data_IF_914322340532
#
_entry.id   IF_914322340532
#
_cell.length_a   1.000
_cell.length_b   1.000
_cell.length_c   1.000
_cell.angle_alpha   90.00
_cell.angle_beta   90.00
_cell.angle_gamma   90.00
#
_symmetry.space_group_name_H-M   'P 1'
#
loop_
_entity.id
_entity.type
_entity.pdbx_description
1 polymer ?
#
# COMPACT_ATOMS: atom_id res chain seq x y z
N UNK A 1 -15.35 29.27 25.11
CA UNK A 1 -15.35 31.05 24.72
C UNK A 1 -13.86 31.09 24.86
N UNK A 2 -12.50 30.75 25.44
CA UNK A 2 -11.02 30.82 25.11
C UNK A 2 -10.78 30.24 23.82
N UNK A 3 -11.38 29.20 23.09
CA UNK A 3 -11.22 29.18 21.96
C UNK A 3 -11.39 30.55 20.86
N UNK A 4 -13.01 30.63 20.72
CA UNK A 4 -12.85 31.60 19.80
C UNK A 4 -12.73 32.95 20.30
N UNK A 5 -12.36 33.20 21.24
CA UNK A 5 -11.69 34.51 21.87
C UNK A 5 -10.13 34.70 21.01
N UNK A 6 -9.51 33.60 21.31
CA UNK A 6 -7.88 33.29 20.69
C UNK A 6 -8.33 33.40 18.91
N UNK A 7 -8.89 32.72 18.48
CA UNK A 7 -9.21 32.81 17.04
C UNK A 7 -9.79 34.12 16.37
N UNK A 8 -10.62 35.10 16.94
CA UNK A 8 -10.85 36.66 16.68
C UNK A 8 -10.06 37.17 16.72
N UNK A 9 -9.00 36.88 17.87
CA UNK A 9 -7.91 37.81 18.10
C UNK A 9 -6.58 37.74 17.51
N UNK A 10 -6.17 36.60 16.68
CA UNK A 10 -4.92 35.84 16.16
C UNK A 10 -5.47 35.73 15.12
N UNK A 11 -4.62 36.24 13.82
CA UNK A 11 -4.38 35.55 12.68
C UNK A 11 -3.78 34.52 12.88
N UNK A 12 -3.87 33.41 12.86
CA UNK A 12 -3.47 31.90 13.20
C UNK A 12 -3.11 31.76 11.64
N UNK A 13 -1.86 30.81 11.59
CA UNK A 13 -1.33 30.27 10.31
C UNK A 13 -1.90 28.96 10.74
N UNK A 14 -2.57 28.58 9.46
CA UNK A 14 -2.67 27.38 8.98
C UNK A 14 -1.68 26.40 9.04
N UNK A 15 -1.57 25.09 10.69
CA UNK A 15 -0.58 23.93 10.79
C UNK A 15 -1.30 23.15 10.15
N UNK A 16 -0.26 22.05 9.90
CA UNK A 16 -0.49 20.71 9.08
C UNK A 16 -1.11 19.58 10.37
N UNK A 17 -2.42 18.91 10.52
CA UNK A 17 -2.42 18.15 11.86
C UNK A 17 -2.90 16.81 10.92
N UNK A 18 -2.77 15.82 11.72
CA UNK A 18 -3.85 14.33 11.16
C UNK A 18 -5.16 14.53 10.69
N UNK A 19 -5.97 15.78 11.47
CA UNK A 19 -7.22 15.58 10.12
C UNK A 19 -6.81 16.70 9.06
N UNK A 20 -6.13 17.11 8.54
CA UNK A 20 -5.88 17.55 7.56
C UNK A 20 -6.61 16.83 6.08
N UNK A 21 -6.54 15.59 6.59
CA UNK A 21 -7.26 14.52 5.11
C UNK A 21 -8.78 14.85 5.09
N UNK A 22 -9.51 14.93 6.02
CA UNK A 22 -11.18 14.90 5.93
C UNK A 22 -11.82 16.72 6.22
N UNK A 23 -10.62 17.50 6.18
CA UNK A 23 -10.76 18.91 6.66
C UNK A 23 -11.40 19.55 5.36
N UNK A 24 -12.73 20.12 5.42
CA UNK A 24 -13.19 20.83 4.36
C UNK A 24 -12.22 22.17 3.94
N UNK A 25 -11.52 22.53 4.72
CA UNK A 25 -10.89 23.81 4.60
C UNK A 25 -9.39 23.57 3.86
N UNK A 26 -9.12 21.83 3.76
CA UNK A 26 -7.45 21.62 2.83
C UNK A 26 -7.23 22.47 1.90
N UNK A 27 -7.99 22.41 1.36
CA UNK A 27 -7.72 23.20 -0.37
C UNK A 27 -6.94 25.05 0.11
N UNK A 28 -7.81 25.69 0.79
CA UNK A 28 -7.43 26.83 1.58
C UNK A 28 -6.08 26.54 1.91
N UNK A 29 -6.21 25.93 2.93
CA UNK A 29 -4.95 26.02 3.97
C UNK A 29 -3.69 25.47 3.18
N UNK A 30 -3.94 24.46 1.56
CA UNK A 30 -2.76 24.09 0.55
C UNK A 30 -2.65 25.18 0.02
N UNK A 31 -3.23 25.97 -0.54
CA UNK A 31 -3.19 27.15 -1.74
C UNK A 31 -2.58 28.00 -0.47
N UNK A 32 -2.54 28.75 0.56
CA UNK A 32 -1.66 29.31 1.14
C UNK A 32 -0.35 28.61 1.85
N UNK A 33 -0.47 27.04 1.84
CA UNK A 33 1.28 26.60 2.11
C UNK A 33 1.50 26.87 0.80
N UNK A 34 1.28 26.68 -0.33
CA UNK A 34 1.76 26.56 -1.38
C UNK A 34 2.52 28.23 -2.02
N UNK A 35 1.46 29.36 -1.77
CA UNK A 35 1.58 31.06 -1.88
C UNK A 35 2.96 31.20 -0.96
N UNK A 36 3.23 30.69 0.26
CA UNK A 36 4.24 30.86 1.19
C UNK A 36 5.63 29.91 1.00
N UNK A 37 5.48 29.19 -0.04
CA UNK A 37 6.91 28.01 -0.24
C UNK A 37 6.73 27.29 0.88
N UNK A 38 5.50 26.71 1.96
CA UNK A 38 5.55 26.67 3.77
C UNK A 38 6.70 25.33 3.55
N UNK A 39 7.37 25.42 4.94
CA UNK A 39 8.15 23.89 4.94
C UNK A 39 7.47 22.87 5.02
N UNK A 40 5.94 23.28 5.76
CA UNK A 40 5.28 21.65 5.51
C UNK A 40 4.90 20.81 4.64
N UNK A 41 5.13 21.34 3.29
CA UNK A 41 5.25 21.00 2.06
C UNK A 41 6.34 20.41 1.49
N UNK A 42 7.47 19.90 2.43
CA UNK A 42 8.54 19.31 2.30
C UNK A 42 8.39 18.08 2.36
N UNK A 43 8.39 17.15 1.45
CA UNK A 43 8.20 15.30 1.23
C UNK A 43 8.51 14.89 2.31
N UNK A 44 7.55 13.97 3.24
CA UNK A 44 8.27 13.52 4.21
C UNK A 44 8.63 14.17 5.10
N UNK A 45 8.46 15.33 5.61
CA UNK A 45 8.30 16.28 6.90
C UNK A 45 7.79 15.94 8.01
N UNK A 46 8.12 15.74 8.64
CA UNK A 46 7.11 15.95 10.29
C UNK A 46 6.75 16.95 10.79
N UNK A 47 5.82 17.46 11.75
CA UNK A 47 4.98 18.42 12.23
C UNK A 47 6.30 18.68 13.58
N UNK A 48 6.54 18.28 14.38
CA UNK A 48 8.03 17.81 14.72
C UNK A 48 9.02 18.85 14.28
N UNK A 49 9.13 18.20 13.29
CA UNK A 49 10.49 18.64 12.54
C UNK A 49 10.58 20.19 11.98
N UNK A 50 9.05 20.36 11.65
CA UNK A 50 8.32 21.66 11.06
C UNK A 50 8.86 22.93 12.22
N UNK A 51 8.24 22.38 13.77
CA UNK A 51 8.23 23.13 15.10
C UNK A 51 9.30 23.45 15.11
N UNK A 52 10.54 22.70 15.09
CA UNK A 52 11.98 23.17 15.09
C UNK A 52 12.81 23.79 14.69
N UNK A 53 12.12 23.06 13.39
CA UNK A 53 12.88 24.02 12.35
C UNK A 53 12.66 25.38 11.99
N UNK A 54 11.46 26.19 12.03
CA UNK A 54 11.01 27.44 12.55
C UNK A 54 11.50 28.26 13.59
N UNK A 55 11.87 27.18 14.68
CA UNK A 55 12.50 28.37 15.45
C UNK A 55 13.83 28.91 15.39
N UNK A 56 14.40 27.93 14.08
CA UNK A 56 15.52 28.50 13.37
C UNK A 56 15.66 29.99 12.51
N UNK A 57 14.05 30.10 12.24
CA UNK A 57 13.91 30.82 11.22
C UNK A 57 14.03 30.40 9.84
N UNK A 58 14.05 28.67 9.72
CA UNK A 58 13.62 28.09 8.33
C UNK A 58 12.23 27.79 8.17
N UNK A 59 11.39 28.37 7.89
CA UNK A 59 10.41 28.70 7.59
C UNK A 59 9.42 27.91 6.19
N UNK A 60 10.37 27.99 5.33
CA UNK A 60 10.12 27.16 3.70
C UNK A 60 11.12 27.27 3.10
N UNK A 61 10.50 26.45 2.63
CA UNK A 61 10.92 24.63 1.29
C UNK A 61 12.58 25.64 1.08
N UNK A 62 12.00 26.78 0.48
CA UNK A 62 13.95 27.83 -0.58
C UNK A 62 14.73 28.03 0.67
N UNK A 63 14.33 28.31 2.10
CA UNK A 63 14.93 28.70 2.95
C UNK A 63 15.89 27.47 3.64
N UNK A 64 14.95 25.59 3.53
CA UNK A 64 15.81 24.75 3.88
C UNK A 64 16.39 24.16 2.82
N UNK A 65 16.00 24.34 1.92
CA UNK A 65 17.48 24.10 0.06
C UNK A 65 18.20 24.99 0.41
N UNK A 66 18.69 26.01 0.81
CA UNK A 66 19.96 27.03 1.27
C UNK A 66 20.41 26.46 2.34
N UNK A 67 19.53 25.75 3.27
CA UNK A 67 20.87 25.59 4.34
C UNK A 67 21.56 24.30 4.14
N UNK A 68 22.92 24.56 4.81
CA UNK A 68 24.24 23.56 5.40
C UNK A 68 23.00 22.48 6.06
N UNK A 69 22.94 21.20 6.06
CA UNK A 69 22.66 20.38 7.20
C UNK A 69 23.04 19.87 8.25
N UNK A 70 24.59 20.74 8.10
CA UNK A 70 25.49 21.08 9.41
C UNK A 70 25.17 21.84 10.36
N UNK A 71 25.14 22.54 10.05
CA UNK A 71 24.56 24.42 10.49
C UNK A 71 22.84 24.36 11.66
N UNK A 72 21.88 23.21 10.90
CA UNK A 72 21.13 23.20 11.55
C UNK A 72 21.17 22.78 13.50
N UNK A 73 20.84 23.43 14.40
CA UNK A 73 21.24 23.51 15.70
C UNK A 73 20.12 22.06 16.31
N UNK A 74 18.62 22.36 15.75
CA UNK A 74 17.67 21.56 16.35
C UNK A 74 18.32 20.00 16.44
N UNK A 75 17.64 19.43 17.30
CA UNK A 75 17.36 18.12 18.25
C UNK A 75 16.94 17.04 16.35
N UNK A 76 17.89 17.45 15.44
CA UNK A 76 16.78 16.24 14.58
C UNK A 76 17.73 14.98 14.34
N UNK A 77 17.85 13.67 13.90
CA UNK A 77 18.62 13.11 13.16
C UNK A 77 19.40 13.58 12.36
N UNK A 78 21.06 13.32 12.17
CA UNK A 78 21.85 14.19 11.52
C UNK A 78 21.49 13.72 9.87
N UNK A 79 21.12 12.15 9.55
CA UNK A 79 20.56 11.67 8.49
C UNK A 79 19.27 12.37 7.59
N UNK A 80 18.67 12.82 9.02
CA UNK A 80 17.22 13.35 8.94
C UNK A 80 16.97 15.07 8.31
N UNK A 81 18.29 15.80 8.73
CA UNK A 81 18.88 16.89 8.73
C UNK A 81 18.97 17.06 6.81
N UNK A 82 20.21 15.84 6.60
CA UNK A 82 20.61 15.53 5.10
C UNK A 82 19.72 15.30 4.38
N UNK A 83 18.69 14.34 4.22
CA UNK A 83 17.42 13.76 3.55
C UNK A 83 16.53 15.50 3.27
N UNK A 84 16.31 16.05 4.25
CA UNK A 84 15.09 17.19 4.45
C UNK A 84 15.67 18.10 3.49
N UNK A 85 16.91 18.20 3.87
CA UNK A 85 17.58 19.75 2.81
C UNK A 85 17.83 18.96 1.49
N UNK A 86 18.31 17.91 1.13
CA UNK A 86 18.26 16.97 -0.63
C UNK A 86 16.65 17.81 -0.58
N UNK A 87 15.65 16.62 -0.18
CA UNK A 87 14.71 17.06 -0.70
C UNK A 87 14.06 18.36 -0.78
N UNK A 88 13.85 19.73 0.03
CA UNK A 88 13.98 20.55 -0.67
C UNK A 88 14.67 21.16 -1.38
N UNK A 89 15.97 21.00 -1.53
CA UNK A 89 16.55 21.30 -3.07
C UNK A 89 15.46 20.99 -4.50
N UNK A 90 15.58 19.16 -4.22
CA UNK A 90 14.53 19.02 -5.55
C UNK A 90 13.52 19.93 -5.73
N UNK A 91 12.31 20.02 -4.56
CA UNK A 91 11.36 20.85 -4.79
C UNK A 91 11.51 22.30 -5.42
N UNK A 92 12.29 22.86 -4.61
CA UNK A 92 12.64 23.88 -5.18
C UNK A 92 12.97 24.05 -6.36
N UNK A 93 14.11 23.25 -6.79
CA UNK A 93 14.55 23.25 -8.13
C UNK A 93 13.55 23.21 -9.53
N UNK A 94 12.24 22.27 -8.76
CA UNK A 94 11.03 22.05 -9.87
C UNK A 94 10.08 23.27 -9.75
N UNK A 95 9.98 24.13 -8.72
CA UNK A 95 9.43 25.34 -8.25
C UNK A 95 10.18 26.42 -9.07
N UNK A 96 11.39 26.66 -9.54
CA UNK A 96 12.03 27.30 -10.49
C UNK A 96 11.99 26.88 -11.43
N UNK A 97 12.23 25.88 -12.12
CA UNK A 97 12.55 25.34 -13.32
C UNK A 97 11.25 24.54 -14.08
N UNK A 98 9.99 24.13 -13.33
CA UNK A 98 9.00 23.05 -13.96
C UNK A 98 8.95 22.07 -14.11
N UNK A 99 10.69 21.82 -13.99
CA UNK A 99 11.35 20.34 -14.26
C UNK A 99 10.92 19.19 -13.23
N UNK A 100 10.58 18.33 -13.27
CA UNK A 100 10.32 16.77 -12.46
C UNK A 100 11.47 16.44 -12.03
N UNK A 101 11.73 15.94 -10.82
CA UNK A 101 13.30 15.32 -10.82
C UNK A 101 13.32 14.10 -9.87
N UNK A 102 14.28 13.19 -9.89
CA UNK A 102 14.66 12.64 -8.76
C UNK A 102 15.70 11.99 -8.83
N UNK A 103 16.31 11.44 -7.38
CA UNK A 103 17.91 10.82 -7.59
C UNK A 103 17.25 9.58 -6.22
N UNK A 104 18.53 8.68 -6.47
CA UNK A 104 18.34 7.30 -6.01
C UNK A 104 19.60 7.79 -4.79
N UNK A 105 19.03 7.33 -3.26
CA UNK A 105 19.96 7.25 -1.95
C UNK A 105 20.92 6.33 -2.23
N UNK A 106 21.99 6.62 -1.51
CA UNK A 106 22.85 5.37 -1.24
C UNK A 106 22.17 4.24 -0.50
N UNK A 107 22.51 3.64 -1.32
CA UNK A 107 21.88 1.59 -1.17
C UNK A 107 22.15 1.08 0.33
N UNK A 108 21.59 0.85 1.21
CA UNK A 108 21.58 0.42 2.88
C UNK A 108 21.35 -1.15 2.16
N UNK A 109 21.94 -1.98 3.34
CA UNK A 109 21.21 -3.00 3.46
C UNK A 109 20.38 -3.16 4.26
N UNK A 110 19.22 -3.95 4.12
CA UNK A 110 17.59 -4.15 4.46
C UNK A 110 17.11 -2.76 4.37
N UNK A 111 17.13 -2.35 3.62
CA UNK A 111 16.29 -1.02 3.41
C UNK A 111 16.49 -0.74 1.55
N UNK A 112 15.23 -0.29 1.18
CA UNK A 112 15.10 0.13 -0.25
C UNK A 112 14.98 -0.95 -1.02
N UNK A 113 16.15 -0.83 -2.31
CA UNK A 113 16.45 -1.78 -3.16
C UNK A 113 16.44 -3.39 -2.86
N UNK A 114 17.10 -3.55 -1.46
CA UNK A 114 17.56 -4.68 -0.68
C UNK A 114 16.05 -5.46 -0.34
N UNK A 115 15.26 -4.73 -0.47
CA UNK A 115 13.58 -5.32 0.08
C UNK A 115 13.00 -5.70 -1.20
N UNK A 116 13.39 -5.61 -2.39
CA UNK A 116 13.31 -6.33 -3.98
C UNK A 116 13.47 -7.72 -3.73
N UNK A 117 12.69 -8.39 -3.80
CA UNK A 117 13.26 -9.88 -4.83
C UNK A 117 13.62 -9.79 -6.18
N UNK A 118 14.23 -11.09 -6.65
CA UNK A 118 14.45 -10.97 -7.98
C UNK A 118 13.40 -11.69 -8.15
N UNK A 119 13.17 -11.00 -10.04
CA UNK A 119 11.90 -10.87 -10.75
C UNK A 119 11.89 -12.00 -11.13
N UNK A 120 10.41 -12.46 -10.77
CA UNK A 120 10.01 -13.56 -11.27
C UNK A 120 9.15 -13.66 -12.61
N UNK A 121 8.66 -14.57 -13.69
CA UNK A 121 7.60 -14.56 -14.32
C UNK A 121 5.95 -14.10 -13.74
N UNK A 122 6.08 -15.37 -12.68
CA UNK A 122 4.91 -15.60 -12.24
C UNK A 122 4.61 -14.14 -10.75
N UNK A 123 5.31 -12.81 -11.48
CA UNK A 123 4.96 -12.11 -10.15
C UNK A 123 3.02 -11.85 -10.45
N UNK A 124 2.80 -10.88 -9.25
CA UNK A 124 1.73 -10.44 -9.24
C UNK A 124 1.78 -8.89 -9.31
N UNK A 125 1.00 -7.85 -9.56
CA UNK A 125 0.80 -6.88 -9.07
C UNK A 125 -1.01 -6.50 -8.83
N UNK A 126 -1.48 -5.89 -7.66
CA UNK A 126 -2.37 -6.24 -6.90
C UNK A 126 -2.35 -4.82 -6.70
N UNK A 127 -4.02 -4.50 -6.78
CA UNK A 127 -4.28 -3.26 -6.23
C UNK A 127 -5.67 -3.48 -6.16
N UNK A 128 -6.87 -2.47 -5.05
CA UNK A 128 -8.15 -2.99 -4.22
C UNK A 128 -8.23 -1.63 -3.93
N UNK A 129 -9.73 -1.70 -4.64
CA UNK A 129 -10.76 -0.82 -4.52
C UNK A 129 -11.87 -0.77 -3.17
N UNK A 130 -11.82 0.17 -2.28
CA UNK A 130 -12.60 -0.60 -0.56
C UNK A 130 -13.46 0.76 -0.85
N UNK A 131 -14.90 0.92 0.32
CA UNK A 131 -15.70 1.93 0.02
C UNK A 131 -15.43 1.97 1.50
N UNK A 132 -15.07 3.41 2.16
CA UNK A 132 -15.14 3.61 3.42
C UNK A 132 -16.11 3.35 4.38
N UNK A 133 -16.37 2.67 5.76
CA UNK A 133 -17.46 2.48 6.27
C UNK A 133 -17.26 3.09 7.84
N UNK A 134 -18.82 3.77 8.15
CA UNK A 134 -18.30 4.01 9.59
C UNK A 134 -17.99 3.14 10.75
N UNK A 135 -17.08 3.25 11.35
CA UNK A 135 -17.21 2.16 12.30
C UNK A 135 -16.57 0.88 12.08
N UNK A 136 -16.39 0.16 11.17
CA UNK A 136 -16.22 -0.81 10.68
C UNK A 136 -14.93 -0.97 9.32
N UNK A 137 -14.25 -1.84 8.71
CA UNK A 137 -13.16 -1.91 7.98
C UNK A 137 -13.79 -1.62 6.68
N UNK A 138 -13.46 -0.66 5.34
CA UNK A 138 -13.97 -0.58 4.45
C UNK A 138 -14.35 -1.51 3.45
N UNK A 139 -15.71 -1.67 2.85
CA UNK A 139 -16.11 -3.11 1.93
C UNK A 139 -15.19 -2.54 0.93
N UNK A 140 -14.63 -3.75 0.73
CA UNK A 140 -13.64 -4.11 -0.40
C UNK A 140 -14.64 -4.74 -1.83
N UNK A 141 -14.81 -3.60 -2.68
CA UNK A 141 -15.46 -4.19 -3.63
C UNK A 141 -15.02 -4.23 -4.96
N UNK A 142 -13.95 -3.96 -4.90
CA UNK A 142 -13.42 -4.32 -6.49
C UNK A 142 -11.45 -5.42 -6.43
N UNK A 143 -11.36 -6.07 -6.10
CA UNK A 143 -9.94 -6.33 -6.45
C UNK A 143 -9.17 -6.67 -8.07
N UNK A 144 -8.17 -5.94 -8.04
CA UNK A 144 -7.46 -6.31 -9.57
C UNK A 144 -6.50 -6.95 -9.14
N UNK A 145 -5.92 -7.55 -10.21
CA UNK A 145 -4.38 -8.51 -10.65
C UNK A 145 -3.60 -8.00 -12.06
N UNK A 146 -2.82 -7.91 -12.15
CA UNK A 146 -2.11 -7.92 -13.37
C UNK A 146 -0.87 -8.40 -13.00
N UNK A 147 -0.85 -9.42 -14.10
CA UNK A 147 0.06 -10.62 -14.10
C UNK A 147 0.30 -11.44 -15.10
N UNK A 148 1.35 -12.08 -15.85
CA UNK A 148 1.66 -13.01 -17.13
C UNK A 148 0.79 -14.22 -16.99
N UNK A 149 0.16 -14.29 -17.99
CA UNK A 149 -0.75 -15.78 -17.84
C UNK A 149 -0.25 -17.13 -18.38
N UNK A 150 1.16 -16.92 -19.05
CA UNK A 150 2.00 -17.99 -19.59
C UNK A 150 2.36 -17.54 -21.30
N UNK A 151 1.60 -16.75 -21.84
CA UNK A 151 1.80 -15.84 -23.07
C UNK A 151 2.04 -14.05 -22.92
N UNK A 152 1.14 -13.65 -22.57
CA UNK A 152 1.21 -12.13 -22.26
C UNK A 152 0.67 -11.69 -21.01
N UNK A 153 1.29 -10.09 -20.71
CA UNK A 153 0.50 -9.82 -19.15
C UNK A 153 -0.84 -9.34 -19.59
N UNK A 154 -2.04 -9.62 -18.70
CA UNK A 154 -3.36 -9.71 -18.90
C UNK A 154 -3.29 -8.67 -17.53
N UNK A 155 -4.46 -8.11 -17.73
CA UNK A 155 -5.78 -7.58 -16.12
C UNK A 155 -6.56 -8.48 -15.93
N UNK A 156 -6.47 -8.92 -14.67
CA UNK A 156 -7.99 -9.61 -14.55
C UNK A 156 -8.81 -9.32 -12.94
N UNK A 157 -9.70 -8.08 -12.86
CA UNK A 157 -10.74 -8.44 -12.07
C UNK A 157 -11.66 -9.09 -11.05
N UNK A 158 -11.61 -8.97 -9.64
CA UNK A 158 -12.82 -9.77 -9.19
C UNK A 158 -13.95 -8.15 -8.44
N UNK A 159 -15.19 -8.16 -9.14
CA UNK A 159 -15.62 -7.24 -8.58
C UNK A 159 -16.90 -7.34 -7.60
N UNK A 160 -17.50 -6.77 -6.90
CA UNK A 160 -18.94 -7.01 -6.72
C UNK A 160 -19.88 -6.97 -7.61
N UNK A 161 -21.23 -7.66 -7.46
CA UNK A 161 -22.30 -7.59 -7.96
C UNK A 161 -23.65 -6.57 -7.14
N UNK A 162 -23.03 -6.82 -5.90
CA UNK A 162 -23.92 -5.98 -5.24
C UNK A 162 -23.24 -5.41 -3.92
N UNK A 163 -23.87 -4.64 -2.90
CA UNK A 163 -23.53 -3.86 -2.14
C UNK A 163 -23.75 -4.74 -0.37
N UNK A 164 -23.03 -6.18 -0.78
CA UNK A 164 -23.49 -7.28 0.46
C UNK A 164 -21.77 -7.84 0.86
N UNK A 165 -22.73 -8.19 2.00
CA UNK A 165 -20.88 -9.24 2.98
C UNK A 165 -20.84 -10.45 1.78
N UNK A 166 -21.75 -10.91 1.14
CA UNK A 166 -21.98 -12.21 0.85
C UNK A 166 -21.11 -12.12 -0.91
N UNK A 167 -21.29 -10.89 -1.16
CA UNK A 167 -21.05 -10.71 -2.45
C UNK A 167 -19.81 -10.51 -1.99
N UNK A 168 -19.17 -9.10 -1.29
CA UNK A 168 -17.23 -9.41 -0.66
C UNK A 168 -16.78 -10.82 -0.59
N UNK A 169 -17.46 -11.45 0.07
CA UNK A 169 -17.09 -12.70 0.74
C UNK A 169 -16.55 -13.58 -0.50
N UNK A 170 -17.75 -13.61 -1.72
CA UNK A 170 -17.33 -14.47 -3.03
C UNK A 170 -16.25 -13.88 -4.41
N UNK A 171 -16.25 -12.43 -3.78
CA UNK A 171 -15.34 -12.06 -4.95
C UNK A 171 -14.13 -12.60 -3.88
N UNK A 172 -13.71 -12.38 -2.89
CA UNK A 172 -12.69 -12.65 -1.90
C UNK A 172 -12.45 -14.28 -2.31
N UNK A 173 -13.11 -15.22 -2.05
CA UNK A 173 -13.19 -16.62 -2.16
C UNK A 173 -12.43 -16.67 -3.84
N UNK A 174 -12.73 -16.03 -4.47
CA UNK A 174 -12.35 -16.24 -6.32
C UNK A 174 -11.32 -15.30 -6.31
N UNK A 175 -10.76 -14.54 -5.94
CA UNK A 175 -9.44 -13.94 -5.75
C UNK A 175 -8.12 -14.95 -5.06
N UNK A 176 -9.04 -15.30 -3.93
CA UNK A 176 -7.85 -16.30 -3.54
C UNK A 176 -7.51 -18.01 -3.84
N UNK A 177 -8.83 -18.36 -4.79
CA UNK A 177 -8.44 -19.43 -5.37
C UNK A 177 -7.83 -19.39 -6.86
N UNK A 178 -7.95 -17.98 -7.51
CA UNK A 178 -6.97 -17.90 -8.31
C UNK A 178 -5.43 -17.50 -7.82
N UNK A 179 -5.05 -17.17 -7.27
CA UNK A 179 -3.98 -16.55 -6.43
C UNK A 179 -3.55 -18.05 -6.16
N UNK A 180 -3.81 -18.91 -5.27
CA UNK A 180 -3.67 -20.09 -4.88
C UNK A 180 -2.72 -21.00 -5.94
N UNK A 181 -3.70 -20.95 -6.90
CA UNK A 181 -3.52 -21.72 -8.41
C UNK A 181 -2.14 -21.14 -9.11
N UNK A 182 -2.47 -20.32 -9.15
CA UNK A 182 -1.39 -19.11 -9.35
C UNK A 182 0.59 -19.17 -8.91
N UNK A 183 0.19 -19.32 -7.37
CA UNK A 183 1.22 -19.46 -6.73
C UNK A 183 1.76 -20.61 -6.74
N UNK A 184 1.06 -22.12 -6.88
CA UNK A 184 1.54 -23.28 -7.14
C UNK A 184 1.74 -23.63 -8.45
N UNK A 185 1.72 -22.58 -9.19
CA UNK A 185 2.63 -22.64 -10.48
C UNK A 185 3.72 -22.10 -10.84
N UNK A 186 3.56 -20.66 -9.82
CA UNK A 186 5.07 -19.96 -10.14
C UNK A 186 5.34 -19.98 -8.31
N UNK A 187 6.07 -20.42 -7.68
CA UNK A 187 5.97 -20.64 -6.01
C UNK A 187 7.24 -19.72 -5.51
N UNK A 188 7.88 -19.51 -7.14
CA UNK A 188 8.92 -18.03 -6.66
C UNK A 188 8.40 -16.57 -6.74
N UNK A 189 7.24 -16.78 -7.04
CA UNK A 189 6.87 -15.34 -7.56
C UNK A 189 6.25 -14.59 -6.27
N UNK A 190 6.19 -13.35 -6.08
CA UNK A 190 5.88 -12.36 -5.20
C UNK A 190 4.67 -11.83 -5.46
N UNK A 191 3.97 -11.13 -4.42
CA UNK A 191 2.91 -10.09 -4.70
C UNK A 191 2.97 -8.60 -4.72
N UNK A 192 3.39 -7.75 -5.40
CA UNK A 192 3.50 -6.33 -5.61
C UNK A 192 2.09 -5.69 -5.79
N UNK A 193 2.41 -4.21 -4.38
CA UNK A 193 1.78 -3.72 -4.10
C UNK A 193 2.01 -2.22 -3.66
N UNK A 194 1.37 -1.00 -3.56
CA UNK A 194 2.16 0.48 -3.06
C UNK A 194 1.64 0.92 -2.18
N UNK A 195 1.62 0.49 -0.97
CA UNK A 195 1.84 1.10 0.34
C UNK A 195 1.14 -0.34 1.12
N UNK A 196 0.47 -0.05 2.45
CA UNK A 196 0.32 -1.00 3.45
C UNK A 196 -1.55 -1.71 3.22
N UNK A 197 -2.71 -0.64 2.32
CA UNK A 197 -3.57 -0.91 2.51
C UNK A 197 -4.23 -2.50 1.97
N UNK A 198 -3.25 -2.96 0.43
CA UNK A 198 -3.51 -4.09 0.30
C UNK A 198 -3.84 -5.31 0.96
N UNK A 199 -2.31 -5.16 1.75
CA UNK A 199 -1.70 -6.57 2.58
C UNK A 199 -2.79 -6.32 3.85
N UNK A 200 -2.94 -5.00 4.25
CA UNK A 200 -3.95 -5.35 5.42
C UNK A 200 -5.25 -5.60 4.98
N UNK A 201 -6.02 -4.73 4.15
CA UNK A 201 -7.33 -5.46 3.17
C UNK A 201 -7.37 -6.80 3.26
N UNK A 202 -6.43 -7.70 2.82
CA UNK A 202 -6.17 -9.15 2.69
C UNK A 202 -6.62 -9.99 3.94
N UNK A 203 -5.33 -9.26 4.53
CA UNK A 203 -5.17 -10.11 6.21
C UNK A 203 -7.10 -9.59 7.04
N UNK A 204 -7.72 -8.36 7.20
CA UNK A 204 -8.37 -8.30 7.47
C UNK A 204 -9.95 -8.88 6.93
N UNK A 205 -10.24 -9.17 5.76
CA UNK A 205 -11.16 -10.16 5.02
C UNK A 205 -10.81 -11.39 5.19
N UNK A 206 -9.66 -12.49 5.32
CA UNK A 206 -8.89 -13.16 5.34
C UNK A 206 -9.85 -14.04 7.46
N UNK A 207 -9.76 -12.56 7.89
CA UNK A 207 -9.67 -13.13 9.46
C UNK A 207 -11.53 -12.70 9.44
N UNK A 208 -12.18 -11.92 8.81
CA UNK A 208 -13.56 -11.85 8.92
C UNK A 208 -14.16 -13.08 8.12
N UNK A 209 -13.90 -13.64 6.95
CA UNK A 209 -14.31 -14.76 6.57
C UNK A 209 -13.57 -16.23 7.15
N UNK A 210 -12.80 -15.83 8.37
CA UNK A 210 -12.22 -17.50 8.80
C UNK A 210 -13.37 -18.55 8.84
N UNK A 211 -14.59 -18.47 9.38
CA UNK A 211 -15.62 -19.22 10.00
C UNK A 211 -15.77 -19.92 8.54
N UNK A 212 -16.31 -19.18 7.82
CA UNK A 212 -16.77 -19.64 6.27
C UNK A 212 -16.00 -20.31 4.86
N UNK A 213 -15.13 -19.24 5.56
CA UNK A 213 -13.53 -19.72 4.25
C UNK A 213 -12.01 -20.08 4.77
N UNK A 214 -12.33 -20.81 6.17
CA UNK A 214 -10.54 -21.21 6.36
C UNK A 214 -9.84 -21.33 5.51
N UNK A 215 -9.62 -21.83 4.42
CA UNK A 215 -8.36 -21.79 3.39
C UNK A 215 -8.17 -20.67 2.78
N UNK A 216 -8.94 -19.58 2.75
CA UNK A 216 -8.38 -18.19 2.32
C UNK A 216 -7.86 -17.97 3.71
N UNK A 217 -8.18 -17.77 4.96
CA UNK A 217 -7.13 -17.71 5.84
C UNK A 217 -6.00 -18.36 5.94
N UNK A 218 -5.80 -19.33 5.99
CA UNK A 218 -4.67 -20.23 5.60
C UNK A 218 -3.50 -19.84 4.32
N UNK A 219 -4.02 -19.60 3.53
CA UNK A 219 -3.59 -19.12 2.35
C UNK A 219 -2.88 -17.89 2.78
N UNK A 220 -3.99 -16.35 2.86
CA UNK A 220 -3.19 -15.05 3.55
C UNK A 220 -2.15 -15.15 4.56
N UNK A 221 -2.12 -16.14 5.74
CA UNK A 221 -1.62 -16.46 6.58
C UNK A 221 -0.07 -16.90 5.80
N UNK A 222 -0.11 -18.20 5.16
CA UNK A 222 0.69 -18.66 4.42
C UNK A 222 1.84 -17.90 3.43
N UNK A 223 0.72 -16.86 2.18
CA UNK A 223 1.65 -15.52 2.10
C UNK A 223 2.59 -14.36 2.84
N UNK A 224 1.68 -14.25 4.27
CA UNK A 224 2.01 -13.41 5.48
C UNK A 224 3.87 -14.00 5.50
N UNK A 225 4.06 -15.08 6.15
CA UNK A 225 4.61 -15.80 6.70
C UNK A 225 6.34 -16.28 5.36
N UNK A 226 5.67 -16.44 4.34
CA UNK A 226 6.81 -16.87 3.92
C UNK A 226 7.29 -15.20 2.89
N UNK A 227 6.82 -14.23 3.52
CA UNK A 227 6.92 -12.85 3.32
C UNK A 227 7.08 -12.67 1.71
N UNK A 228 5.85 -12.69 1.01
CA UNK A 228 5.40 -12.79 -0.81
C UNK A 228 4.92 -11.40 -0.70
N UNK A 229 4.39 -10.67 0.00
CA UNK A 229 3.72 -9.41 -0.24
C UNK A 229 5.47 -8.48 -0.17
N UNK A 230 5.33 -7.45 -1.35
CA UNK A 230 6.51 -6.43 -1.66
C UNK A 230 5.74 -5.25 -2.07
N UNK A 231 5.53 -4.37 -0.74
CA UNK A 231 5.24 -3.17 -0.74
C UNK A 231 6.62 -2.25 -1.87
N UNK A 232 5.55 -1.66 -2.60
CA UNK A 232 6.61 -0.92 -3.69
C UNK A 232 7.19 0.15 -2.61
N UNK A 233 5.98 0.96 -2.24
CA UNK A 233 6.06 2.56 -1.92
C UNK A 233 6.57 2.69 -0.62
N UNK A 234 7.12 1.33 0.13
CA UNK A 234 8.23 1.66 1.22
C UNK A 234 9.73 1.04 0.64
N UNK A 235 9.85 0.40 -0.79
CA UNK A 235 10.86 0.28 -1.74
C UNK A 235 11.27 1.78 -1.91
N UNK A 236 10.32 2.77 -2.62
CA UNK A 236 10.77 4.06 -2.89
C UNK A 236 10.95 5.38 -1.79
N UNK A 237 10.10 4.73 -1.12
CA UNK A 237 10.36 6.17 -0.07
C UNK A 237 11.87 5.89 0.83
N UNK A 238 12.15 4.93 0.83
CA UNK A 238 13.69 3.99 1.44
C UNK A 238 15.07 4.49 0.41
N UNK A 239 14.87 4.22 -0.96
CA UNK A 239 15.61 4.76 -1.73
C UNK A 239 15.49 5.43 -2.95
N UNK A 240 14.45 6.57 -2.97
CA UNK A 240 14.37 7.46 -3.53
C UNK A 240 14.31 8.67 -2.97
N UNK A 241 14.20 9.88 -4.06
CA UNK A 241 13.93 11.06 -3.67
C UNK A 241 13.19 12.00 -4.87
N UNK A 242 12.63 12.64 -4.24
CA UNK A 242 11.56 13.11 -6.06
C UNK A 242 11.55 14.66 -5.74
N UNK A 243 11.30 15.45 -6.69
CA UNK A 243 10.82 16.91 -6.75
C UNK A 243 9.53 16.89 -6.35
N UNK A 244 8.43 15.56 -5.99
CA UNK A 244 7.30 15.65 -5.63
C UNK A 244 6.86 16.20 -4.60
N UNK A 245 5.68 16.71 -4.26
CA UNK A 245 4.80 16.84 -3.02
C UNK A 245 5.19 15.85 -1.81
N UNK A 246 4.55 14.41 -2.49
CA UNK A 246 4.20 13.56 -2.19
C UNK A 246 4.68 11.90 -2.40
N UNK A 247 5.04 11.04 -2.06
CA UNK A 247 5.12 9.86 -3.05
C UNK A 247 3.49 8.89 -3.12
N UNK A 248 2.63 9.25 -3.44
CA UNK A 248 1.84 8.70 -4.19
C UNK A 248 2.17 7.89 -5.78
N UNK A 249 1.74 6.59 -5.38
CA UNK A 249 1.91 6.59 -7.13
C UNK A 249 1.81 7.12 -7.90
N UNK A 250 0.77 7.81 -8.23
CA UNK A 250 0.55 9.09 -9.21
C UNK A 250 1.22 10.22 -9.20
N UNK A 251 2.14 10.40 -8.33
CA UNK A 251 3.17 11.67 -7.93
C UNK A 251 4.62 10.91 -8.54
N UNK A 252 4.61 9.90 -8.52
CA UNK A 252 5.92 8.97 -9.05
C UNK A 252 5.94 9.03 -10.23
N UNK A 253 4.74 8.12 -10.88
CA UNK A 253 4.72 7.90 -12.58
C UNK A 253 5.24 8.59 -13.58
N UNK A 254 5.12 9.77 -13.75
CA UNK A 254 5.67 10.87 -14.28
C UNK A 254 7.01 10.62 -14.60
N UNK A 255 8.03 9.84 -13.86
CA UNK A 255 9.24 9.02 -13.84
C UNK A 255 9.24 8.14 -14.76
N UNK A 256 8.55 7.36 -14.70
CA UNK A 256 8.83 6.27 -15.26
C UNK A 256 7.52 5.67 -17.17
N UNK A 257 6.45 6.21 -16.81
CA UNK A 257 5.24 6.14 -17.65
C UNK A 257 4.78 7.69 -18.32
N UNK A 258 4.13 7.76 -19.08
CA UNK A 258 3.60 8.61 -19.80
C UNK A 258 2.00 9.39 -19.17
N UNK A 259 1.33 10.32 -19.30
CA UNK A 259 0.17 10.40 -18.67
C UNK A 259 -0.88 9.45 -18.71
N UNK A 260 -1.75 9.51 -17.59
CA UNK A 260 -3.01 8.46 -17.89
C UNK A 260 -4.09 8.52 -18.40
N UNK A 261 -4.49 7.64 -19.87
CA UNK A 261 -5.64 8.04 -20.36
C UNK A 261 -6.97 8.02 -19.64
N UNK A 262 -7.18 7.77 -18.25
CA UNK A 262 -8.02 7.65 -17.92
C UNK A 262 -8.65 8.78 -17.52
N UNK A 263 -10.33 8.63 -17.69
CA UNK A 263 -10.68 10.25 -16.67
C UNK A 263 -10.94 10.22 -15.25
N UNK A 264 -10.77 9.22 -14.33
CA UNK A 264 -10.81 9.20 -13.30
C UNK A 264 -9.05 9.17 -13.12
N UNK A 265 -9.08 10.69 -11.46
CA UNK A 265 -8.08 11.29 -11.04
C UNK A 265 -7.50 10.95 -9.84
N UNK A 266 -8.47 10.18 -9.05
CA UNK A 266 -8.65 10.42 -7.77
C UNK A 266 -9.21 9.03 -7.01
N UNK A 267 -8.45 8.25 -5.82
CA UNK A 267 -9.43 7.51 -5.22
C UNK A 267 -10.88 7.68 -4.55
N UNK A 268 -11.01 9.08 -4.70
CA UNK A 268 -12.47 9.90 -4.22
C UNK A 268 -13.48 9.62 -5.36
N UNK A 269 -12.93 9.85 -6.69
CA UNK A 269 -13.13 9.64 -7.79
C UNK A 269 -13.70 8.36 -8.06
N UNK A 270 -13.43 7.30 -7.72
CA UNK A 270 -13.50 5.96 -7.55
C UNK A 270 -14.49 5.88 -6.54
N UNK A 271 -14.86 6.04 -5.60
CA UNK A 271 -15.61 6.03 -4.14
C UNK A 271 -16.91 6.46 -4.99
N UNK A 272 -16.80 7.87 -5.63
CA UNK A 272 -18.48 8.51 -6.02
C UNK A 272 -18.99 7.64 -7.24
N UNK A 273 -18.12 7.17 -8.12
CA UNK A 273 -18.31 6.28 -9.29
C UNK A 273 -19.40 5.17 -8.67
N UNK A 274 -18.81 4.58 -7.53
CA UNK A 274 -18.76 3.10 -7.46
C UNK A 274 -20.39 3.50 -6.18
N UNK A 275 -20.44 4.48 -5.82
CA UNK A 275 -22.04 5.37 -5.02
C UNK A 275 -22.66 5.61 -6.74
N UNK A 276 -22.39 5.92 -7.36
CA UNK A 276 -23.13 6.51 -8.41
C UNK A 276 -23.58 5.14 -9.08
N UNK A 277 -22.80 4.11 -9.27
CA UNK A 277 -23.36 2.67 -9.86
C UNK A 277 -24.30 2.08 -8.79
N UNK A 278 -23.91 2.19 -7.44
CA UNK A 278 -24.97 1.37 -6.52
C UNK A 278 -26.57 2.06 -6.75
N UNK A 279 -26.40 3.19 -6.81
CA UNK A 279 -27.36 4.08 -6.64
C UNK A 279 -28.58 4.25 -8.15
N UNK A 280 -27.62 3.90 -9.69
CA UNK A 280 -28.14 4.03 -10.70
C UNK A 280 -27.92 2.93 -11.42
N UNK A 281 -27.74 1.90 -11.50
CA UNK A 281 -26.77 0.45 -11.54
C UNK A 281 -26.16 1.03 -12.99
N UNK A 282 -25.75 2.17 -13.38
CA UNK A 282 -24.87 2.22 -14.89
C UNK A 282 -23.74 1.81 -15.01
N UNK A 283 -23.69 0.46 -16.03
CA UNK A 283 -22.16 -0.23 -16.18
C UNK A 283 -21.08 0.76 -16.58
N UNK A 284 -21.35 1.92 -17.28
CA UNK A 284 -19.95 2.56 -17.18
C UNK A 284 -19.50 3.26 -16.36
N UNK A 285 -20.05 3.74 -14.86
CA UNK A 285 -19.41 3.71 -13.59
C UNK A 285 -18.60 2.64 -12.98
N UNK A 286 -18.73 1.63 -13.52
CA UNK A 286 -18.53 0.58 -12.89
C UNK A 286 -17.19 0.09 -13.72
N UNK A 287 -16.92 -0.12 -14.93
CA UNK A 287 -16.27 -0.31 -15.84
C UNK A 287 -15.12 1.16 -15.85
N UNK A 288 -15.56 2.10 -16.03
CA UNK A 288 -14.29 3.15 -15.24
C UNK A 288 -13.78 3.23 -13.96
N UNK A 289 -14.37 2.78 -12.93
CA UNK A 289 -13.48 2.23 -11.60
C UNK A 289 -12.91 1.16 -12.02
N UNK A 290 -13.27 0.31 -12.67
CA UNK A 290 -12.32 -1.20 -12.81
C UNK A 290 -11.31 -1.19 -13.94
N UNK A 291 -11.18 0.16 -15.10
CA UNK A 291 -10.41 0.84 -15.90
C UNK A 291 -9.05 1.34 -15.29
N UNK A 292 -9.88 2.61 -13.80
CA UNK A 292 -8.72 2.91 -12.90
C UNK A 292 -7.91 1.95 -12.15
N UNK A 293 -8.48 0.77 -11.87
CA UNK A 293 -8.07 -0.11 -10.68
C UNK A 293 -7.11 -0.46 -11.81
N UNK A 294 -7.23 -0.94 -12.49
CA UNK A 294 -6.24 -1.64 -14.04
C UNK A 294 -4.87 -0.89 -13.91
N UNK A 295 -5.55 0.49 -14.38
CA UNK A 295 -4.35 1.54 -14.19
C UNK A 295 -3.49 1.21 -13.22
N UNK A 296 -3.52 1.24 -11.94
CA UNK A 296 -3.11 1.13 -10.64
C UNK A 296 -2.21 -0.38 -11.11
N UNK A 297 -2.64 -0.87 -11.28
CA UNK A 297 -2.32 -2.26 -11.06
C UNK A 297 -0.98 -2.02 -12.29
N UNK A 298 -0.94 -1.88 -13.89
CA UNK A 298 -0.75 -1.38 -14.44
C UNK A 298 1.12 -0.92 -13.62
N UNK A 299 0.32 0.28 -13.45
CA UNK A 299 1.88 1.50 -12.79
C UNK A 299 2.58 0.85 -11.77
N UNK A 300 1.55 0.04 -11.11
CA UNK A 300 2.48 -1.11 -9.98
C UNK A 300 3.82 -2.04 -10.96
N UNK A 301 3.57 -2.39 -11.70
CA UNK A 301 4.30 -3.19 -12.73
C UNK A 301 5.26 -2.46 -13.44
N UNK A 302 4.60 -1.18 -13.85
CA UNK A 302 5.72 -0.71 -14.60
C UNK A 302 7.32 -0.25 -13.61
N UNK A 303 6.17 0.26 -12.25
CA UNK A 303 7.02 0.80 -11.05
C UNK A 303 7.99 0.26 -10.77
N UNK A 304 7.85 -1.30 -10.81
CA UNK A 304 8.78 -2.62 -10.15
C UNK A 304 10.12 -2.49 -11.77
N UNK A 305 9.79 -2.68 -12.90
CA UNK A 305 10.53 -2.44 -13.83
C UNK A 305 11.54 -1.33 -13.75
N UNK A 306 11.20 0.54 -13.34
CA UNK A 306 11.22 1.28 -13.59
C UNK A 306 12.63 0.93 -12.21
N UNK A 307 12.47 0.49 -11.11
CA UNK A 307 13.70 0.09 -10.12
C UNK A 307 14.32 -0.74 -10.24
N UNK A 308 14.10 -1.55 -10.79
CA UNK A 308 14.66 -2.87 -11.03
C UNK A 308 15.56 -2.48 -12.98
N UNK A 309 15.21 -2.05 -13.39
CA UNK A 309 16.79 -0.88 -14.37
C UNK A 309 16.96 0.30 -14.10
N UNK A 310 16.82 0.88 -12.29
CA UNK A 310 18.08 1.74 -12.01
C UNK A 310 18.59 1.04 -10.57
N UNK A 311 18.33 -0.38 -10.32
CA UNK A 311 18.84 -0.63 -9.23
C UNK A 311 20.91 -0.84 -8.99
N UNK A 312 21.30 -0.86 -8.23
CA UNK A 312 23.25 -1.01 -8.87
C UNK A 312 23.14 -2.88 -9.44
N UNK A 313 23.98 -2.97 -10.12
CA UNK A 313 24.50 -3.93 -10.71
C UNK A 313 24.60 -5.28 -9.89
N UNK A 314 25.54 -5.04 -8.66
CA UNK A 314 25.91 -6.11 -7.97
C UNK A 314 25.35 -5.99 -6.76
N UNK A 315 24.19 -5.43 -6.40
CA UNK A 315 23.49 -5.69 -5.35
C UNK A 315 22.60 -6.16 -5.34
N UNK A 316 22.64 -7.07 -3.84
CA UNK A 316 21.94 -8.35 -3.69
C UNK A 316 20.54 -8.16 -3.55
N UNK A 317 19.34 -8.81 -4.36
CA UNK A 317 17.89 -8.95 -4.18
C UNK A 317 17.76 -10.14 -2.48
N UNK A 318 16.73 -9.47 -2.22
CA UNK A 318 15.93 -9.92 -0.98
C UNK A 318 15.47 -11.15 -0.81
N UNK A 319 16.21 -12.36 -0.03
CA UNK A 319 15.84 -13.28 -0.02
C UNK A 319 15.54 -13.45 1.61
N UNK A 320 14.85 -14.52 1.53
CA UNK A 320 14.31 -15.37 2.87
C UNK A 320 15.66 -15.94 3.36
N UNK A 321 15.73 -15.61 4.86
CA UNK A 321 17.08 -16.31 5.20
C UNK A 321 16.39 -17.50 5.56
N UNK A 322 17.87 -19.08 5.54
CA UNK A 322 17.96 -20.44 5.77
C UNK A 322 16.91 -20.47 7.00
N UNK A 323 17.26 -19.72 8.40
CA UNK A 323 16.24 -19.89 9.16
C UNK A 323 14.76 -19.61 9.51
N UNK A 324 14.21 -18.51 8.82
CA UNK A 324 13.00 -18.61 8.41
C UNK A 324 12.25 -19.83 7.70
N UNK A 325 13.25 -19.62 6.14
CA UNK A 325 13.08 -21.14 5.26
C UNK A 325 12.51 -22.42 5.97
N UNK A 326 13.64 -22.89 7.51
CA UNK A 326 13.46 -23.92 8.06
C UNK A 326 12.40 -23.85 9.05
N UNK A 327 12.16 -22.63 9.53
CA UNK A 327 10.73 -22.42 10.36
C UNK A 327 9.58 -22.61 9.02
N UNK A 328 9.55 -22.03 8.32
CA UNK A 328 8.66 -22.41 7.11
C UNK A 328 7.79 -23.87 6.47
N UNK A 329 9.20 -24.75 6.64
CA UNK A 329 9.42 -25.92 6.34
C UNK A 329 8.92 -26.78 7.86
N UNK A 330 8.77 -26.30 8.79
CA UNK A 330 8.43 -27.16 10.22
C UNK A 330 7.06 -26.78 10.19
N UNK A 331 6.45 -25.91 9.47
CA UNK A 331 5.31 -25.29 9.62
C UNK A 331 4.70 -26.07 8.56
N UNK A 332 5.28 -26.57 7.26
CA UNK A 332 4.49 -27.26 6.17
C UNK A 332 4.15 -28.60 6.94
N UNK A 333 5.05 -29.28 7.53
CA UNK A 333 5.66 -30.60 8.43
C UNK A 333 4.10 -30.55 9.18
N UNK A 334 4.02 -29.57 9.98
CA UNK A 334 2.66 -29.01 11.28
C UNK A 334 1.70 -29.35 10.35
N UNK A 335 1.63 -28.57 9.44
CA UNK A 335 0.43 -27.77 8.41
C UNK A 335 -0.56 -29.42 7.88
N UNK A 336 0.41 -30.19 7.65
CA UNK A 336 0.68 -31.86 6.98
C UNK A 336 -0.39 -32.66 7.89
N UNK A 337 0.38 -32.63 9.36
CA UNK A 337 0.05 -33.45 10.91
C UNK A 337 -1.46 -32.64 11.04
N UNK A 338 -1.66 -31.79 10.91
CA UNK A 338 -2.79 -30.54 11.36
C UNK A 338 -4.11 -31.18 10.28
N UNK A 339 -3.68 -31.33 9.04
CA UNK A 339 -4.62 -31.74 7.99
C UNK A 339 -4.73 -33.43 8.32
N UNK A 340 -4.03 -34.00 8.90
CA UNK A 340 -4.39 -35.61 8.48
C UNK A 340 -5.22 -35.91 9.95
N UNK A 341 -4.70 -35.01 11.31
CA UNK A 341 -5.68 -35.00 12.22
C UNK A 341 -7.20 -34.09 12.15
N UNK A 342 -7.00 -33.40 11.45
CA UNK A 342 -8.80 -33.12 10.90
C UNK A 342 -9.44 -34.10 10.66
N UNK A 343 -8.91 -34.74 9.36
CA UNK A 343 -9.18 -35.95 8.63
C UNK A 343 -9.77 -37.35 9.24
N UNK A 344 -8.67 -37.34 10.38
CA UNK A 344 -8.74 -38.93 11.63
C UNK A 344 -10.05 -38.28 11.84
N UNK A 345 -10.16 -36.53 13.21
CA UNK A 345 -11.53 -36.36 13.89
C UNK A 345 -12.57 -36.69 13.27
N UNK A 346 -12.85 -35.63 12.09
CA UNK A 346 -13.92 -36.23 11.41
C UNK A 346 -14.40 -37.68 10.84
N UNK A 347 -13.24 -38.59 9.83
CA UNK A 347 -13.82 -40.14 9.43
C UNK A 347 -14.08 -40.90 10.63
N UNK A 348 -14.06 -40.31 12.52
CA UNK A 348 -14.30 -40.68 13.58
C UNK A 348 -15.85 -40.72 13.92
N UNK A 349 -16.20 -39.58 13.16
CA UNK A 349 -17.87 -38.80 13.59
C UNK A 349 -18.67 -39.82 12.43
N UNK A 350 -18.97 -40.53 13.59
CA UNK A 350 -20.74 -41.08 12.03
C UNK A 350 -21.85 -39.73 12.81
N UNK A 351 -22.85 -39.81 11.29
CA UNK A 351 -23.95 -38.88 11.34
C UNK A 351 -24.18 -37.66 11.75
N UNK A 352 -22.76 -37.09 12.32
CA UNK A 352 -23.03 -35.58 13.12
C UNK A 352 -23.22 -34.49 12.30
N UNK A 353 -24.03 -33.81 12.72
CA UNK A 353 -24.69 -32.43 12.01
C UNK A 353 -23.19 -31.41 11.32
N UNK A 354 -23.12 -31.04 10.24
CA UNK A 354 -21.96 -31.03 9.55
C UNK A 354 -20.87 -29.48 10.36
N UNK A 355 -21.83 -28.50 10.85
CA UNK A 355 -21.63 -27.57 11.82
C UNK A 355 -20.56 -27.92 12.62
N UNK A 356 -20.98 -29.51 13.31
CA UNK A 356 -20.09 -29.87 14.83
C UNK A 356 -18.73 -30.16 14.07
N UNK A 357 -18.64 -30.82 12.31
CA UNK A 357 -17.37 -31.51 11.88
C UNK A 357 -16.51 -30.09 11.69
N UNK A 358 -17.28 -29.34 11.20
CA UNK A 358 -16.74 -28.08 10.81
C UNK A 358 -15.91 -26.85 12.05
N UNK A 359 -16.86 -26.81 13.20
CA UNK A 359 -16.44 -26.80 14.48
C UNK A 359 -15.07 -27.39 15.30
N UNK A 360 -15.30 -29.26 15.02
CA UNK A 360 -13.78 -29.39 15.31
C UNK A 360 -12.76 -29.26 14.19
N UNK A 361 -13.13 -29.14 13.00
CA UNK A 361 -12.10 -28.49 12.36
C UNK A 361 -11.05 -27.34 12.71
N UNK A 362 -12.06 -26.51 13.40
CA UNK A 362 -11.34 -25.66 13.67
C UNK A 362 -10.36 -25.47 15.20
N UNK A 363 -11.00 -26.68 15.87
CA UNK A 363 -10.35 -26.74 17.59
C UNK A 363 -9.10 -27.49 16.77
N UNK A 364 -8.59 -27.91 16.19
CA UNK A 364 -7.33 -28.56 15.73
C UNK A 364 -6.24 -27.60 14.85
N UNK A 365 -5.28 -27.31 15.97
CA UNK A 365 -4.33 -25.98 15.71
C UNK A 365 -4.83 -24.81 16.49
N UNK A 366 -6.09 -24.59 16.71
CA UNK A 366 -6.10 -23.15 17.80
C UNK A 366 -5.46 -22.75 18.22
N UNK A 367 -4.19 -23.14 18.83
CA UNK A 367 -3.36 -22.57 19.94
C UNK A 367 -2.16 -22.47 19.01
N UNK A 368 -2.34 -22.49 17.49
CA UNK A 368 -0.71 -22.00 16.85
C UNK A 368 -1.49 -20.30 16.02
N UNK A 369 -2.86 -20.66 16.35
CA UNK A 369 -3.64 -19.29 15.50
C UNK A 369 -3.67 -18.00 16.41
N UNK A 370 -3.46 -18.56 17.88
CA UNK A 370 -3.69 -16.93 18.71
C UNK A 370 -2.04 -16.47 18.58
#
# INVERSE_FOLDING_TARGET
ENFLSTVLKEKMYPEKCSFCNICDWQDVCTKKWNEDNYINQVCGIRSSQVSKLKKEKISTIEKLAKTDPKKIKSKINPGSKVKLTQQAKLQEEKRLTNKSKFIFNKTETNKGFYKMPEPNEGDVFYDIEGFPQADQRPFEYLHGIYFFNGKEFEFKDFTVKDFTKAEEEKIFKKLIEFLEKHFDKYPKAYLYHYNDYEKRALRELASDYSATFIKGNNFVDKLLRLEKFVDLYRVVSQCMQTSEKDLSLKSIEKFYRDERSADIKTADDSIRLFESWLATKNDKDLKDVIAYNEEDCISTYDLREFLIKNRPKNFPFFKLSAEEEFKNADVKDFEIKESAIQLKVIGNLKNDEEEVKENLKHLVGFHRRE
#
